data_IF_662986010739
#
_entry.id   IF_662986010739
#
_cell.length_a   1.000
_cell.length_b   1.000
_cell.length_c   1.000
_cell.angle_alpha   90.00
_cell.angle_beta   90.00
_cell.angle_gamma   90.00
#
_symmetry.space_group_name_H-M   'P 1'
#
loop_
_entity.id
_entity.type
_entity.pdbx_description
1 polymer ?
#
# COMPACT_ATOMS: atom_id res chain seq x y z
N UNK A 1 20.87 -5.43 -1.21
CA UNK A 1 20.06 -6.22 -1.61
C UNK A 1 18.82 -5.69 -2.31
N UNK A 2 18.44 -5.50 -3.67
CA UNK A 2 17.00 -5.10 -4.00
C UNK A 2 16.20 -6.17 -3.67
N UNK A 3 15.63 -5.98 -2.62
CA UNK A 3 14.66 -7.24 -2.68
C UNK A 3 13.34 -6.89 -3.38
N UNK A 4 13.04 -6.45 -4.88
CA UNK A 4 12.04 -6.26 -6.05
C UNK A 4 11.35 -7.53 -5.33
N UNK A 5 10.14 -7.61 -5.76
CA UNK A 5 8.64 -8.23 -5.96
C UNK A 5 9.24 -9.14 -6.87
N UNK A 6 9.31 -10.87 -6.48
CA UNK A 6 9.74 -11.29 -7.20
C UNK A 6 8.60 -12.45 -7.85
N UNK A 7 8.53 -12.41 -9.34
CA UNK A 7 7.57 -12.78 -9.72
C UNK A 7 6.63 -13.77 -9.37
N UNK A 8 7.42 -14.80 -8.35
CA UNK A 8 6.11 -15.39 -7.74
C UNK A 8 4.83 -14.89 -7.27
N UNK A 9 5.79 -13.79 -6.18
CA UNK A 9 5.15 -12.79 -5.26
C UNK A 9 3.88 -12.33 -5.93
N UNK A 10 4.18 -11.65 -7.02
CA UNK A 10 3.49 -10.57 -7.80
C UNK A 10 2.38 -11.71 -8.55
N UNK A 11 2.04 -12.88 -8.75
CA UNK A 11 1.31 -13.97 -9.28
C UNK A 11 0.46 -14.32 -8.04
N UNK A 12 0.79 -14.32 -6.93
CA UNK A 12 0.21 -14.82 -5.77
C UNK A 12 -0.24 -13.53 -5.68
N UNK A 13 -0.24 -12.57 -5.86
CA UNK A 13 -1.66 -10.98 -5.12
C UNK A 13 -2.04 -11.50 -6.04
N UNK A 14 -1.77 -11.37 -7.76
CA UNK A 14 -2.50 -10.84 -8.82
C UNK A 14 -3.80 -12.68 -9.09
N UNK A 15 -3.35 -13.71 -8.63
CA UNK A 15 -4.35 -14.91 -8.03
C UNK A 15 -5.38 -13.69 -7.39
N UNK A 16 -5.33 -13.74 -6.28
CA UNK A 16 -5.82 -13.55 -5.05
C UNK A 16 -6.78 -12.78 -5.73
N UNK A 17 -6.19 -11.48 -6.27
CA UNK A 17 -7.24 -10.43 -6.83
C UNK A 17 -8.05 -10.76 -8.43
N UNK A 18 -7.85 -12.07 -8.74
CA UNK A 18 -8.08 -12.29 -9.94
C UNK A 18 -9.45 -13.03 -9.58
N UNK A 19 -9.54 -13.94 -8.18
CA UNK A 19 -10.78 -14.32 -7.76
C UNK A 19 -11.87 -13.41 -7.77
N UNK A 20 -11.44 -12.27 -7.02
CA UNK A 20 -12.51 -11.00 -6.88
C UNK A 20 -13.08 -10.52 -7.52
N UNK A 21 -12.22 -10.54 -9.05
CA UNK A 21 -12.23 -9.91 -10.47
C UNK A 21 -13.41 -10.97 -10.81
N UNK A 22 -13.35 -12.56 -10.64
CA UNK A 22 -14.17 -13.12 -11.39
C UNK A 22 -15.66 -13.58 -10.45
N UNK A 23 -15.29 -12.92 -9.34
CA UNK A 23 -16.93 -12.17 -8.97
C UNK A 23 -17.41 -11.08 -8.79
N UNK A 24 -17.27 -10.12 -9.74
CA UNK A 24 -17.59 -9.02 -10.38
C UNK A 24 -18.28 -9.27 -11.38
N UNK A 25 -18.51 -10.69 -11.94
CA UNK A 25 -19.16 -10.82 -13.27
C UNK A 25 -20.76 -10.76 -13.01
N UNK A 26 -21.01 -10.83 -11.37
CA UNK A 26 -22.22 -11.57 -11.24
C UNK A 26 -23.03 -9.79 -10.89
N UNK A 27 -22.17 -8.69 -11.09
CA UNK A 27 -22.67 -7.79 -11.03
C UNK A 27 -23.84 -7.45 -12.25
N UNK A 28 -25.03 -6.28 -12.45
CA UNK A 28 -25.97 -6.45 -13.55
C UNK A 28 -25.76 -5.28 -13.71
N UNK A 29 -25.04 -4.93 -14.29
CA UNK A 29 -24.82 -3.45 -14.51
C UNK A 29 -23.43 -3.27 -15.03
N UNK A 30 -23.24 -2.99 -16.20
CA UNK A 30 -21.43 -2.28 -16.60
C UNK A 30 -20.59 -1.45 -15.88
N UNK A 31 -21.31 -0.59 -15.82
CA UNK A 31 -20.84 0.68 -14.47
C UNK A 31 -20.34 -0.20 -12.95
N UNK A 32 -21.37 -0.91 -13.00
CA UNK A 32 -21.03 -1.77 -11.29
C UNK A 32 -19.59 -1.89 -11.33
N UNK A 33 -19.93 -3.29 -12.66
CA UNK A 33 -18.59 -3.91 -12.87
C UNK A 33 -17.57 -2.78 -13.05
N UNK A 34 -17.31 -2.22 -14.07
CA UNK A 34 -16.05 -1.39 -14.05
C UNK A 34 -15.56 -0.57 -12.84
N UNK A 35 -16.38 -0.01 -12.39
CA UNK A 35 -16.10 0.44 -10.93
C UNK A 35 -15.44 -0.48 -9.94
N UNK A 36 -15.80 -1.71 -9.64
CA UNK A 36 -15.34 -2.57 -8.88
C UNK A 36 -13.91 -2.82 -9.25
N UNK A 37 -13.79 -3.08 -11.25
CA UNK A 37 -12.56 -3.92 -11.67
C UNK A 37 -11.53 -2.67 -11.18
N UNK A 38 -11.74 -1.30 -11.47
CA UNK A 38 -10.73 -0.47 -10.86
C UNK A 38 -10.61 -0.39 -9.21
N UNK A 39 -11.80 -0.37 -8.93
CA UNK A 39 -10.82 -0.70 -7.13
C UNK A 39 -10.18 -2.01 -6.96
N UNK A 40 -10.28 -3.03 -7.17
CA UNK A 40 -9.80 -4.24 -7.64
C UNK A 40 -7.63 -3.89 -7.70
N UNK A 41 -7.83 -3.22 -9.40
CA UNK A 41 -6.50 -2.91 -9.74
C UNK A 41 -6.20 -2.11 -9.33
N UNK A 42 -6.50 -0.65 -8.55
CA UNK A 42 -5.88 -0.16 -7.67
C UNK A 42 -5.56 -0.09 -6.32
N UNK A 43 -6.34 -1.55 -5.60
CA UNK A 43 -5.72 -2.22 -4.14
C UNK A 43 -4.52 -3.19 -4.96
N UNK A 44 -4.66 -3.87 -5.89
CA UNK A 44 -3.45 -5.11 -6.49
C UNK A 44 -2.51 -3.85 -6.83
N UNK A 45 -2.19 -2.42 -7.41
CA UNK A 45 -1.22 -1.55 -7.81
C UNK A 45 -0.57 -1.02 -6.15
N UNK A 46 -1.48 -0.83 -5.06
CA UNK A 46 -0.84 -0.20 -4.23
C UNK A 46 0.13 -1.45 -3.37
N UNK A 47 -0.63 -2.52 -3.24
CA UNK A 47 0.06 -3.64 -2.85
C UNK A 47 1.54 -3.98 -3.54
N UNK A 48 1.64 -4.44 -4.77
CA UNK A 48 2.73 -4.06 -5.38
C UNK A 48 3.55 -3.25 -5.26
N UNK A 49 3.07 -1.56 -4.78
CA UNK A 49 4.37 -0.65 -5.12
C UNK A 49 4.55 -0.79 -3.40
N UNK A 50 3.80 -0.81 -2.33
CA UNK A 50 3.78 -1.34 -1.07
C UNK A 50 5.39 -2.10 -0.77
N UNK A 51 4.87 -3.46 -1.52
CA UNK A 51 6.23 -4.32 -1.20
C UNK A 51 7.40 -4.13 -2.27
N UNK A 52 7.41 -3.46 -2.84
CA UNK A 52 8.24 -3.05 -3.74
C UNK A 52 9.27 -1.67 -3.10
N UNK A 53 8.67 -0.95 -2.39
CA UNK A 53 9.51 0.29 -2.05
C UNK A 53 9.70 -0.05 -0.49
N UNK A 54 9.42 -1.36 0.03
CA UNK A 54 9.45 -2.19 1.41
C UNK A 54 8.53 -1.04 2.20
N UNK A 55 8.54 -1.48 3.72
CA UNK A 55 8.08 -0.41 4.82
C UNK A 55 8.93 1.06 4.58
N UNK A 56 7.64 2.37 4.34
CA UNK A 56 8.59 3.44 4.06
C UNK A 56 9.05 3.68 5.67
N UNK A 57 10.61 4.21 5.69
CA UNK A 57 11.04 4.34 7.13
C UNK A 57 10.31 4.92 8.04
N UNK A 58 9.63 4.53 9.03
CA UNK A 58 8.73 5.05 10.25
C UNK A 58 9.58 6.07 10.34
N UNK A 59 8.84 7.84 10.39
CA UNK A 59 9.35 9.05 10.22
C UNK A 59 10.46 9.03 11.14
N UNK A 60 11.93 8.75 10.73
CA UNK A 60 12.98 9.35 11.45
C UNK A 60 13.77 9.91 11.78
N UNK A 61 12.72 11.24 11.99
CA UNK A 61 12.41 12.48 12.37
C UNK A 61 12.39 12.49 14.14
N UNK A 62 13.54 11.98 14.79
CA UNK A 62 13.44 12.37 15.85
C UNK A 62 13.62 13.67 15.94
N UNK A 63 12.01 14.60 17.05
CA UNK A 63 12.42 15.52 17.53
C UNK A 63 13.25 15.58 18.46
N UNK A 64 14.87 16.45 18.50
CA UNK A 64 15.33 17.11 19.72
C UNK A 64 14.18 17.40 20.47
N UNK A 65 14.40 16.94 21.88
CA UNK A 65 13.93 17.72 22.71
C UNK A 65 14.58 19.17 23.31
N UNK A 66 14.34 20.06 22.77
CA UNK A 66 14.99 21.18 23.18
C UNK A 66 14.39 21.64 24.47
N UNK A 67 15.68 20.93 25.02
CA UNK A 67 15.31 21.53 26.86
C UNK A 67 14.71 22.80 26.96
N UNK A 68 14.02 23.59 27.64
CA UNK A 68 14.02 24.72 27.85
C UNK A 68 15.21 25.67 28.71
N UNK A 69 15.37 26.69 28.27
CA UNK A 69 16.70 27.00 28.79
C UNK A 69 16.30 27.11 30.62
N UNK A 70 17.27 26.37 31.38
CA UNK A 70 17.04 26.39 32.70
C UNK A 70 16.80 27.99 33.33
N UNK A 71 15.99 28.23 33.52
CA UNK A 71 15.78 29.72 34.12
C UNK A 71 16.86 29.98 34.82
N UNK A 72 17.73 30.39 34.81
CA UNK A 72 18.96 31.28 34.99
C UNK A 72 18.14 32.66 36.46
N UNK A 73 18.35 32.56 37.60
CA UNK A 73 17.82 33.05 38.66
C UNK A 73 19.00 34.36 38.59
N UNK A 74 18.59 35.36 38.55
CA UNK A 74 19.21 36.72 39.38
C UNK A 74 18.28 37.67 39.89
#
# INVERSE_FOLDING_TARGET
>A
MKNNMDKEKFLALAAKKYEHINALTDKLTMMDYEKGLVEIMQELGREVAQSQLGDQAQDRRKKRGTNPPSGQSK
#
